data_IF_114924387579
#
_entry.id   IF_114924387579
#
_cell.length_a   1.000
_cell.length_b   1.000
_cell.length_c   1.000
_cell.angle_alpha   90.00
_cell.angle_beta   90.00
_cell.angle_gamma   90.00
#
_symmetry.space_group_name_H-M   'P 1'
#
loop_
_entity.id
_entity.type
_entity.pdbx_description
1 polymer ?
#
# COMPACT_ATOMS: atom_id res chain seq x y z
N UNK A 1 13.00 5.93 -6.73
CA UNK A 1 11.98 5.08 -6.44
C UNK A 1 11.90 5.27 -4.72
N UNK A 2 12.30 5.21 -3.72
CA UNK A 2 11.94 5.65 -2.28
C UNK A 2 11.48 7.17 -2.14
N UNK A 3 12.45 8.28 -2.61
CA UNK A 3 11.69 9.49 -2.59
C UNK A 3 10.61 9.50 -2.70
N UNK A 4 9.96 8.69 -3.98
CA UNK A 4 8.66 9.03 -4.97
C UNK A 4 7.73 8.29 -3.94
N UNK A 5 8.24 6.87 -3.17
CA UNK A 5 7.12 6.55 -2.48
C UNK A 5 7.17 7.03 -1.20
N UNK A 6 8.03 7.77 -0.73
CA UNK A 6 7.78 8.56 0.98
C UNK A 6 6.83 9.65 0.59
N UNK A 7 6.90 10.64 -0.66
CA UNK A 7 6.50 11.75 -1.09
C UNK A 7 4.79 11.57 -1.16
N UNK A 8 4.44 10.57 -2.29
CA UNK A 8 3.10 9.78 -2.42
C UNK A 8 2.17 9.63 -0.93
N UNK A 9 3.31 9.01 -0.27
CA UNK A 9 2.11 8.10 1.16
C UNK A 9 1.97 9.72 1.93
N UNK A 10 3.26 10.43 1.63
CA UNK A 10 2.36 11.97 2.89
C UNK A 10 1.56 12.46 2.22
N UNK A 11 1.54 12.92 0.60
CA UNK A 11 0.66 13.17 -0.16
C UNK A 11 -0.86 12.36 -0.15
N UNK A 12 -0.63 11.40 0.04
CA UNK A 12 -2.04 10.52 0.16
C UNK A 12 -2.67 10.58 1.55
N UNK A 13 -1.69 10.76 2.78
CA UNK A 13 -2.08 11.00 3.74
C UNK A 13 -2.98 12.75 4.21
N UNK A 14 -2.42 13.69 3.32
CA UNK A 14 -2.75 14.94 3.53
C UNK A 14 -3.76 15.46 3.01
N UNK A 15 -4.27 14.27 1.40
CA UNK A 15 -5.63 14.69 1.01
C UNK A 15 -6.42 14.17 1.63
N UNK A 16 -6.73 13.41 3.01
CA UNK A 16 -7.96 13.17 3.65
C UNK A 16 -7.63 13.99 5.16
N UNK A 17 -6.98 14.92 5.04
CA UNK A 17 -7.55 16.42 5.66
C UNK A 17 -7.90 16.32 7.58
N UNK A 18 -7.09 15.32 7.70
CA UNK A 18 -7.34 14.42 8.95
C UNK A 18 -5.70 14.15 9.97
N UNK A 19 -5.66 15.03 11.28
CA UNK A 19 -4.01 14.74 11.73
C UNK A 19 -4.22 13.55 12.08
N UNK A 20 -5.68 13.18 13.10
CA UNK A 20 -5.60 11.87 13.97
C UNK A 20 -5.33 10.59 12.90
N UNK A 21 -5.50 10.47 12.10
CA UNK A 21 -5.62 9.12 11.16
C UNK A 21 -3.66 9.61 9.97
N UNK A 22 -3.20 10.56 10.55
CA UNK A 22 -1.94 11.09 9.47
C UNK A 22 -1.07 10.29 9.87
N UNK A 23 -0.79 9.93 10.40
CA UNK A 23 0.34 8.82 10.75
C UNK A 23 0.31 7.63 10.33
N UNK A 24 -1.07 6.87 10.53
CA UNK A 24 -1.37 5.46 9.70
C UNK A 24 -1.76 5.67 8.33
N UNK A 25 -2.63 6.58 8.13
CA UNK A 25 -2.60 6.32 6.44
C UNK A 25 -1.04 6.75 5.61
N UNK A 26 -0.21 7.39 6.17
CA UNK A 26 0.74 7.70 5.66
C UNK A 26 1.91 6.25 5.37
N UNK A 27 2.16 5.41 6.97
CA UNK A 27 2.51 4.42 6.70
C UNK A 27 1.60 3.32 5.88
N UNK A 28 0.34 3.24 5.66
CA UNK A 28 -0.82 2.66 4.87
C UNK A 28 -0.08 2.91 3.35
N UNK A 29 0.06 4.29 2.95
CA UNK A 29 0.60 5.08 1.48
C UNK A 29 2.29 4.25 1.54
N UNK A 30 2.76 4.10 2.06
CA UNK A 30 4.31 3.58 2.16
C UNK A 30 4.50 2.03 1.86
N UNK A 31 3.68 1.12 2.49
CA UNK A 31 3.07 -0.21 2.42
C UNK A 31 2.43 -0.52 1.08
N UNK A 32 1.79 0.51 0.77
CA UNK A 32 1.51 0.20 -0.71
C UNK A 32 2.20 0.36 -1.83
N UNK A 33 2.57 1.63 -1.49
CA UNK A 33 3.70 1.69 -2.24
C UNK A 33 4.92 0.82 -2.77
N UNK A 34 5.28 0.27 -1.64
CA UNK A 34 6.13 -0.99 -0.98
C UNK A 34 5.94 -2.18 -2.04
N UNK A 35 4.83 -2.59 -2.15
CA UNK A 35 3.99 -3.41 -2.85
C UNK A 35 4.23 -3.22 -3.84
N UNK A 36 3.54 -2.31 -4.89
CA UNK A 36 3.61 -1.90 -6.05
C UNK A 36 5.11 -2.13 -6.85
N UNK A 37 5.82 -1.57 -5.92
CA UNK A 37 7.21 -1.19 -6.33
C UNK A 37 7.84 -3.58 -6.68
N UNK A 38 7.50 -3.87 -5.16
CA UNK A 38 7.99 -5.05 -5.58
C UNK A 38 7.05 -6.44 -6.66
N UNK A 39 6.04 -6.40 -6.81
CA UNK A 39 4.75 -6.80 -7.52
C UNK A 39 5.21 -6.14 -9.20
N UNK A 40 4.78 -5.33 -8.92
CA UNK A 40 4.58 -4.31 -10.26
C UNK A 40 3.18 -4.78 -10.95
N UNK A 41 2.64 -4.76 -9.70
CA UNK A 41 1.29 -5.66 -10.24
C UNK A 41 -0.19 -4.33 -9.50
N UNK A 42 -1.14 -3.34 -10.04
CA UNK A 42 -2.02 -2.30 -9.40
C UNK A 42 -3.26 -3.21 -8.61
N UNK A 43 -3.49 -4.23 -9.39
CA UNK A 43 -4.56 -5.42 -8.57
C UNK A 43 -4.21 -5.51 -6.63
N UNK A 44 -2.73 -5.91 -6.48
CA UNK A 44 -2.37 -6.19 -5.59
C UNK A 44 -2.62 -4.86 -4.27
N UNK A 45 -2.12 -4.21 -5.04
CA UNK A 45 -2.32 -2.52 -4.41
C UNK A 45 -4.06 -2.42 -3.98
N UNK A 46 -4.89 -2.78 -4.73
CA UNK A 46 -6.18 -2.45 -4.97
C UNK A 46 -7.00 -3.03 -3.81
N UNK A 47 -6.76 -4.49 -3.91
CA UNK A 47 -7.23 -5.50 -3.36
C UNK A 47 -6.92 -5.43 -1.04
N UNK A 48 -5.21 -4.66 -1.20
CA UNK A 48 -5.02 -4.50 -0.06
C UNK A 48 -5.79 -3.26 0.83
N UNK A 49 -5.36 -2.15 -0.19
CA UNK A 49 -6.20 -1.09 0.05
C UNK A 49 -7.71 -1.51 0.47
N UNK A 50 -8.64 -2.10 -0.57
CA UNK A 50 -10.26 -2.67 -0.04
C UNK A 50 -10.24 -3.52 1.06
N UNK A 51 -9.05 -4.22 1.67
CA UNK A 51 -9.60 -5.37 2.81
C UNK A 51 -9.00 -3.77 3.80
N UNK A 52 -7.95 -3.11 3.84
CA UNK A 52 -7.83 -2.20 4.53
C UNK A 52 -9.27 -1.01 5.21
N UNK A 53 -10.13 -0.71 4.28
CA UNK A 53 -10.56 -0.30 3.99
C UNK A 53 -12.15 -0.78 4.48
N UNK A 54 -12.40 -2.26 4.32
CA UNK A 54 -13.25 -3.01 4.49
C UNK A 54 -13.12 -3.15 6.22
N UNK A 55 -11.85 -3.49 6.83
CA UNK A 55 -11.95 -3.67 8.18
C UNK A 55 -12.17 -2.37 9.10
N UNK A 56 -11.62 -1.49 8.65
CA UNK A 56 -12.22 -0.08 9.23
C UNK A 56 -13.09 0.47 9.15
N UNK A 57 -14.34 -0.42 8.17
CA UNK A 57 -15.73 0.06 8.00
C UNK A 57 -16.19 -0.90 8.98
N UNK A 58 -15.73 -2.09 9.10
CA UNK A 58 -16.06 -2.91 9.96
C UNK A 58 -16.00 -2.85 11.51
N UNK A 59 -14.74 -2.25 11.49
CA UNK A 59 -14.52 -1.74 13.19
C UNK A 59 -15.71 -0.53 13.38
N UNK A 60 -15.70 0.52 12.82
CA UNK A 60 -16.69 1.42 12.85
C UNK A 60 -18.14 0.76 13.37
N UNK A 61 -18.40 0.33 12.19
CA UNK A 61 -19.73 -0.69 12.23
C UNK A 61 -20.41 -1.37 13.65
N UNK A 62 -18.90 -1.61 13.95
CA UNK A 62 -19.09 -2.63 15.48
C UNK A 62 -19.66 -1.76 16.63
N UNK A 63 -18.49 -0.65 16.53
CA UNK A 63 -18.52 0.48 17.68
C UNK A 63 -19.69 1.11 17.55
N UNK A 64 -20.31 1.24 16.57
CA UNK A 64 -21.98 2.25 16.38
C UNK A 64 -22.64 0.89 16.72
N UNK A 65 -23.19 -0.19 16.62
CA UNK A 65 -23.44 -1.46 17.22
C UNK A 65 -23.74 -0.96 18.64
N UNK A 66 -22.47 -1.22 19.16
CA UNK A 66 -22.35 -1.34 21.06
C UNK A 66 -22.82 -0.29 21.70
N UNK A 67 -23.40 1.06 20.87
CA UNK A 67 -23.51 2.42 21.29
C UNK A 67 -22.94 3.18 22.41
N UNK A 68 -21.67 2.43 22.10
CA UNK A 68 -20.26 3.22 22.92
C UNK A 68 -20.05 4.42 22.58
N UNK A 69 -20.56 5.12 23.58
CA UNK A 69 -19.83 7.13 22.77
C UNK A 69 -18.43 6.85 22.66
N UNK A 70 -18.28 7.76 21.95
CA UNK A 70 -16.42 7.08 21.08
C UNK A 70 -16.00 8.42 22.21
N UNK A 71 -15.76 8.29 23.48
CA UNK A 71 -14.70 8.85 24.10
C UNK A 71 -13.49 9.16 23.25
N UNK A 72 -12.90 9.76 23.35
CA UNK A 72 -11.23 10.04 22.39
C UNK A 72 -10.48 9.71 23.58
N UNK A 73 -10.66 10.01 25.13
CA UNK A 73 -10.05 9.77 25.96
C UNK A 73 -9.82 8.15 26.48
N UNK A 74 -10.95 7.46 26.08
CA UNK A 74 -10.68 5.94 26.34
C UNK A 74 -9.97 5.12 24.70
N UNK A 75 -10.07 5.75 23.70
CA UNK A 75 -9.29 5.21 23.14
C UNK A 75 -7.53 5.26 22.55
N UNK A 76 -7.18 5.79 23.95
CA UNK A 76 -5.56 5.23 23.99
C UNK A 76 -5.56 4.23 24.87
N UNK A 77 -5.57 2.93 24.73
CA UNK A 77 -5.63 2.41 25.32
C UNK A 77 -4.32 1.97 25.68
N UNK A 78 -4.01 1.27 26.74
CA UNK A 78 -2.43 1.26 27.17
C UNK A 78 -2.18 0.07 26.40
N UNK A 79 -1.73 0.38 24.84
CA UNK A 79 -1.05 -0.97 24.16
C UNK A 79 0.30 -1.11 24.73
N UNK A 80 0.57 -2.43 24.51
CA UNK A 80 1.90 -2.71 25.41
C UNK A 80 2.73 -2.55 23.90
N UNK A 81 4.53 -1.83 24.75
CA UNK A 81 5.10 -1.64 23.50
C UNK A 81 5.50 -2.92 22.89
N UNK A 82 5.67 -4.41 23.16
CA UNK A 82 6.30 -5.37 22.83
C UNK A 82 4.93 -5.69 21.28
N UNK A 83 3.63 -5.39 21.38
CA UNK A 83 2.90 -5.24 20.43
C UNK A 83 3.05 -4.74 19.02
N UNK A 84 3.96 -3.37 19.31
CA UNK A 84 4.36 -2.68 18.26
C UNK A 84 5.32 -3.33 17.66
N UNK A 85 6.17 -3.81 18.71
CA UNK A 85 7.72 -5.11 17.96
C UNK A 85 6.96 -6.32 17.09
N UNK A 86 6.12 -6.80 17.00
CA UNK A 86 5.10 -8.31 17.03
C UNK A 86 5.16 -7.52 15.64
N UNK A 87 3.67 -6.57 15.76
CA UNK A 87 3.75 -5.90 14.65
C UNK A 87 4.06 -5.73 13.66
N UNK A 88 5.94 -5.15 13.51
CA UNK A 88 6.73 -4.82 12.71
C UNK A 88 7.52 -5.98 12.38
N UNK A 89 7.68 -7.23 13.02
CA UNK A 89 8.06 -8.45 12.88
C UNK A 89 7.05 -9.24 11.77
N UNK A 90 5.83 -9.16 12.29
CA UNK A 90 5.18 -9.98 11.18
C UNK A 90 5.17 -9.16 9.67
N UNK A 91 5.09 -8.00 10.05
CA UNK A 91 4.78 -7.13 8.60
C UNK A 91 6.17 -6.76 8.39
N UNK A 92 7.52 -7.14 8.47
CA UNK A 92 8.77 -7.76 7.74
C UNK A 92 8.70 -9.17 7.54
N UNK A 93 8.06 -9.63 8.32
CA UNK A 93 7.91 -11.17 7.29
C UNK A 93 6.56 -11.10 6.01
N UNK A 94 5.49 -10.80 6.44
CA UNK A 94 4.97 -10.79 5.17
C UNK A 94 5.69 -9.95 3.99
N UNK A 95 6.23 -8.90 4.00
CA UNK A 95 7.03 -7.94 2.78
C UNK A 95 8.11 -8.95 2.08
N UNK A 96 9.30 -9.91 3.17
CA UNK A 96 9.37 -11.03 2.63
C UNK A 96 8.98 -11.57 1.76
N UNK A 97 7.99 -12.41 1.93
CA UNK A 97 6.98 -13.05 1.61
C UNK A 97 6.57 -12.82 0.32
N UNK A 98 6.11 -11.63 0.38
CA UNK A 98 5.82 -11.20 -0.77
C UNK A 98 6.66 -10.75 -1.83
N UNK A 99 8.31 -10.44 -1.42
CA UNK A 99 8.74 -10.48 -2.47
C UNK A 99 9.71 -11.52 -3.03
N UNK A 100 9.37 -12.75 -2.34
CA UNK A 100 9.64 -13.98 -2.65
C UNK A 100 8.47 -14.07 -3.60
N UNK A 101 7.06 -14.33 -3.41
CA UNK A 101 6.02 -14.50 -4.50
C UNK A 101 6.02 -13.75 -5.59
N UNK A 102 6.45 -12.42 -5.44
CA UNK A 102 6.31 -11.67 -6.40
C UNK A 102 7.29 -11.62 -7.45
N UNK A 103 8.39 -12.48 -7.29
CA UNK A 103 9.40 -12.82 -8.20
C UNK A 103 9.18 -13.63 -9.84
N UNK A 104 8.39 -14.40 -9.87
CA UNK A 104 8.38 -14.75 -11.37
C UNK A 104 7.02 -13.90 -11.74
N UNK A 105 5.48 -13.39 -11.39
CA UNK A 105 4.69 -12.74 -11.93
C UNK A 105 5.50 -11.71 -12.42
N UNK A 106 6.38 -10.84 -11.60
CA UNK A 106 7.16 -9.14 -11.76
C UNK A 106 8.18 -9.84 -13.75
N UNK A 107 8.57 -11.06 -13.21
CA UNK A 107 9.68 -11.12 -14.62
C UNK A 107 8.62 -11.29 -15.51
N UNK A 108 7.57 -11.96 -15.95
CA UNK A 108 6.30 -11.97 -17.16
C UNK A 108 5.94 -10.79 -16.89
N UNK A 109 5.52 -9.80 -16.45
CA UNK A 109 5.37 -8.43 -16.89
C UNK A 109 6.07 -7.55 -17.23
N UNK A 110 7.43 -8.02 -17.07
CA UNK A 110 8.56 -6.77 -17.44
C UNK A 110 9.20 -7.81 -19.00
N UNK A 111 8.61 -9.09 -19.35
CA UNK A 111 8.98 -9.88 -20.58
C UNK A 111 7.56 -8.91 -21.46
N UNK A 112 7.07 -9.29 -20.96
CA UNK A 112 5.58 -8.71 -21.86
C UNK A 112 5.98 -6.87 -21.92
N UNK A 113 6.29 -6.61 -20.89
CA UNK A 113 6.13 -4.74 -21.05
C UNK A 113 7.76 -4.63 -22.41
N UNK A 114 8.62 -5.15 -22.01
CA UNK A 114 10.01 -5.24 -23.33
C UNK A 114 9.12 -5.71 -24.84
N UNK A 115 8.33 -6.56 -24.55
CA UNK A 115 8.10 -6.61 -26.49
C UNK A 115 7.06 -6.06 -26.81
N UNK A 116 6.09 -5.52 -25.86
CA UNK A 116 5.09 -4.48 -26.17
C UNK A 116 6.19 -3.01 -26.75
N UNK A 117 7.20 -2.68 -25.84
CA UNK A 117 7.36 -1.80 -26.35
C UNK A 117 8.48 -1.98 -27.58
N UNK A 118 9.40 -3.19 -27.95
CA UNK A 118 10.11 -3.51 -28.81
C UNK A 118 8.81 -3.09 -30.24
N UNK A 119 7.75 -3.92 -30.01
CA UNK A 119 6.10 -3.87 -30.95
C UNK A 119 5.99 -2.34 -31.59
N UNK A 120 5.73 -1.39 -30.32
CA UNK A 120 5.85 -0.35 -30.65
C UNK A 120 6.77 0.63 -31.65
N UNK A 121 8.06 0.37 -31.23
CA UNK A 121 9.30 0.52 -31.90
C UNK A 121 9.61 0.92 -33.52
N UNK A 122 8.91 -0.80 -33.37
CA UNK A 122 8.81 -1.16 -34.77
C UNK A 122 7.68 -0.46 -35.61
N UNK A 123 6.94 -0.09 -35.11
CA UNK A 123 5.85 0.46 -35.92
C UNK A 123 5.40 2.10 -35.70
N UNK A 124 6.74 2.75 -35.25
CA UNK A 124 6.58 3.80 -34.97
C UNK A 124 6.81 5.07 -36.21
N UNK A 125 5.71 5.49 -36.85
CA UNK A 125 6.36 5.85 -38.27
C UNK A 125 7.23 7.11 -37.99
N UNK A 126 7.94 7.50 -36.72
CA UNK A 126 8.64 8.72 -36.25
C UNK A 126 10.30 8.31 -36.08
N UNK A 127 10.12 7.06 -35.86
CA UNK A 127 11.61 6.21 -35.14
C UNK A 127 13.19 6.86 -36.06
N UNK A 128 12.44 6.79 -36.98
CA UNK A 128 14.17 7.59 -38.29
C UNK A 128 14.21 9.15 -38.04
N UNK A 129 13.36 9.79 -37.07
CA UNK A 129 14.09 11.34 -36.86
C UNK A 129 14.35 11.33 -35.71
N UNK A 130 14.46 10.18 -34.74
CA UNK A 130 15.59 10.36 -33.43
C UNK A 130 17.15 9.86 -33.49
#
# INVERSE_FOLDING_TARGET
PWIAIVFTSILFSLIHMSVYLFLSRAILGFALGLMFYYTKNIWVNIFAHFINNAIAMAQLFYLTLQQKEINVDELDPEVPWWLGVVTLVILAGLFIALKKVSVIPREKILAKEAELLARRNLNDPFSKYN
#
